data_IF_767726400066
#
_entry.id   IF_767726400066
#
_cell.length_a   1.000
_cell.length_b   1.000
_cell.length_c   1.000
_cell.angle_alpha   90.00
_cell.angle_beta   90.00
_cell.angle_gamma   90.00
#
_symmetry.space_group_name_H-M   'P 1'
#
loop_
_entity.id
_entity.type
_entity.pdbx_description
1 polymer ?
#
# COMPACT_ATOMS: atom_id res chain seq x y z
N UNK A 1 -17.78 38.65 114.03
CA UNK A 1 -16.48 38.31 113.81
C UNK A 1 -16.63 38.87 112.32
N UNK A 2 -16.21 39.60 111.99
CA UNK A 2 -15.19 40.64 111.00
C UNK A 2 -14.63 39.54 110.17
N UNK A 3 -14.50 40.11 108.88
CA UNK A 3 -13.71 40.25 108.79
C UNK A 3 -13.80 40.83 106.72
N UNK A 4 -13.04 41.60 105.97
CA UNK A 4 -12.73 42.84 104.82
C UNK A 4 -12.58 42.06 104.00
N UNK A 5 -13.20 42.94 103.05
CA UNK A 5 -12.53 43.06 101.70
C UNK A 5 -11.18 43.82 101.52
N UNK A 6 -10.58 43.42 100.37
CA UNK A 6 -9.73 44.83 99.83
C UNK A 6 -10.38 44.74 98.36
N UNK A 7 -10.87 46.11 98.37
CA UNK A 7 -10.75 46.62 96.96
C UNK A 7 -9.56 46.98 96.36
N UNK A 8 -8.84 46.37 95.20
CA UNK A 8 -7.30 46.73 94.18
C UNK A 8 -8.18 47.35 93.42
N UNK A 9 -7.67 48.51 93.16
CA UNK A 9 -8.09 49.74 91.85
C UNK A 9 -7.38 48.67 90.53
N UNK A 10 -8.58 49.05 89.71
CA UNK A 10 -7.86 48.77 88.00
C UNK A 10 -7.52 50.45 87.79
N UNK A 11 -7.02 50.73 87.51
CA UNK A 11 -6.41 52.14 86.43
C UNK A 11 -5.58 52.42 85.91
N UNK A 12 -4.79 51.20 85.07
CA UNK A 12 -4.26 51.02 83.99
C UNK A 12 -5.21 50.96 83.05
N UNK A 13 -6.20 50.05 82.75
CA UNK A 13 -6.46 49.98 81.86
C UNK A 13 -7.10 50.58 81.08
N UNK A 14 -7.33 52.29 81.88
CA UNK A 14 -8.12 53.25 81.16
C UNK A 14 -7.14 54.17 80.41
N UNK A 15 -5.87 54.14 80.71
CA UNK A 15 -4.97 55.21 79.47
C UNK A 15 -4.37 54.27 78.72
N UNK A 16 -4.37 52.77 78.72
CA UNK A 16 -4.36 52.07 77.07
C UNK A 16 -5.26 51.75 76.29
N UNK A 17 -6.21 52.01 76.58
CA UNK A 17 -7.73 52.21 75.50
C UNK A 17 -7.72 52.52 74.71
N UNK A 18 -7.76 53.97 74.06
CA UNK A 18 -7.52 54.14 72.61
C UNK A 18 -6.27 53.36 72.23
N UNK A 19 -4.90 53.15 72.59
CA UNK A 19 -4.04 52.35 71.98
C UNK A 19 -4.09 50.50 71.35
N UNK A 20 -5.38 50.13 72.31
CA UNK A 20 -6.04 48.72 72.28
C UNK A 20 -6.96 48.97 70.96
N UNK A 21 -7.40 49.78 71.13
CA UNK A 21 -8.69 49.78 69.66
C UNK A 21 -7.77 49.97 68.49
N UNK A 22 -7.01 51.30 68.40
CA UNK A 22 -6.25 51.50 67.18
C UNK A 22 -5.40 50.00 66.46
N UNK A 23 -4.65 49.27 67.33
CA UNK A 23 -4.26 48.37 67.05
C UNK A 23 -5.09 47.18 66.69
N UNK A 24 -6.11 46.73 67.58
CA UNK A 24 -7.14 45.91 67.17
C UNK A 24 -7.94 46.70 65.54
N UNK A 25 -7.83 48.13 65.35
CA UNK A 25 -8.59 48.63 64.10
C UNK A 25 -7.32 48.12 63.32
N UNK A 26 -6.20 48.43 63.01
CA UNK A 26 -5.00 48.34 62.40
C UNK A 26 -5.08 46.88 62.24
N UNK A 27 -4.67 45.70 63.03
CA UNK A 27 -4.40 44.39 62.83
C UNK A 27 -6.29 43.96 61.85
N UNK A 28 -7.06 44.37 62.10
CA UNK A 28 -8.46 44.09 60.96
C UNK A 28 -8.33 44.52 59.89
N UNK A 29 -7.54 46.17 59.80
CA UNK A 29 -7.10 46.40 58.26
C UNK A 29 -6.67 46.27 57.51
N UNK A 30 -5.25 45.73 58.11
CA UNK A 30 -4.56 44.51 57.15
C UNK A 30 -4.46 42.91 56.95
N UNK A 31 -5.29 42.19 58.49
CA UNK A 31 -6.25 41.18 57.72
C UNK A 31 -7.46 41.34 56.17
N UNK A 32 -8.00 42.65 56.67
CA UNK A 32 -9.12 42.60 55.41
C UNK A 32 -8.44 42.92 53.79
N UNK A 33 -7.19 43.56 54.17
CA UNK A 33 -6.19 43.76 52.68
C UNK A 33 -5.82 42.40 52.35
N UNK A 34 -4.98 41.27 53.29
CA UNK A 34 -4.79 40.07 52.83
C UNK A 34 -5.62 39.46 52.39
N UNK A 35 -6.90 39.57 52.66
CA UNK A 35 -8.22 38.54 52.47
C UNK A 35 -8.88 39.19 50.98
N UNK A 36 -8.56 40.52 51.12
CA UNK A 36 -9.30 40.70 49.67
C UNK A 36 -8.58 41.12 48.59
N UNK A 37 -7.48 41.09 48.54
CA UNK A 37 -6.22 41.13 47.44
C UNK A 37 -6.67 39.72 46.50
N UNK A 38 -7.43 40.41 44.95
CA UNK A 38 -7.38 39.36 44.49
C UNK A 38 -6.70 38.75 43.80
N UNK A 39 -6.95 37.17 43.75
CA UNK A 39 -6.03 35.95 44.01
C UNK A 39 -5.39 36.03 42.22
N UNK A 40 -4.04 36.54 42.07
CA UNK A 40 -3.49 37.10 40.50
C UNK A 40 -4.33 35.69 39.67
N UNK A 41 -4.99 36.13 38.52
CA UNK A 41 -5.76 35.19 37.79
C UNK A 41 -4.59 34.07 37.04
N UNK A 42 -5.30 32.90 37.05
CA UNK A 42 -3.98 32.06 36.18
C UNK A 42 -3.78 32.62 34.97
N UNK A 43 -2.43 32.16 34.83
CA UNK A 43 -1.87 32.75 33.69
C UNK A 43 -3.13 32.17 32.44
N UNK A 44 -3.21 32.46 31.31
CA UNK A 44 -3.99 32.10 30.54
C UNK A 44 -3.24 30.95 29.50
N UNK A 45 -4.24 29.90 29.93
CA UNK A 45 -3.43 28.25 29.06
C UNK A 45 -2.91 28.93 28.10
N UNK A 46 -1.81 28.70 27.67
CA UNK A 46 -1.19 28.37 26.29
C UNK A 46 -2.56 28.15 25.40
N UNK A 47 -2.44 28.39 24.61
CA UNK A 47 -3.48 28.11 23.04
C UNK A 47 -3.15 26.17 23.25
N UNK A 48 -3.63 25.52 23.34
CA UNK A 48 -3.06 24.13 23.30
C UNK A 48 -3.31 24.52 21.40
N UNK A 49 -1.71 24.00 21.33
CA UNK A 49 -1.79 23.93 19.59
C UNK A 49 -2.15 22.31 19.78
N UNK A 50 -3.81 22.16 19.07
CA UNK A 50 -4.47 21.28 18.97
C UNK A 50 -3.89 20.02 17.70
N UNK A 51 -2.87 19.61 18.26
CA UNK A 51 -2.04 18.90 17.14
C UNK A 51 -3.05 17.80 16.10
N UNK A 52 -2.76 17.53 14.84
CA UNK A 52 -3.63 16.99 14.32
C UNK A 52 -3.59 15.46 14.75
N UNK A 53 -4.51 14.39 14.76
CA UNK A 53 -4.36 13.08 15.41
C UNK A 53 -5.30 12.71 13.98
N UNK A 54 -4.94 11.27 13.22
CA UNK A 54 -5.64 10.58 12.39
C UNK A 54 -5.62 8.73 12.74
N UNK A 55 -6.60 8.03 12.66
CA UNK A 55 -6.10 7.02 11.81
C UNK A 55 -5.72 6.80 11.04
N UNK A 56 -4.89 5.32 10.94
CA UNK A 56 -4.36 5.05 9.54
C UNK A 56 -4.21 3.67 9.54
N UNK A 57 -3.53 3.25 8.49
CA UNK A 57 -2.92 1.35 8.11
C UNK A 57 -1.80 1.64 7.42
N UNK A 58 -1.11 0.63 8.32
CA UNK A 58 0.28 0.44 7.92
C UNK A 58 -0.31 -0.61 6.37
N UNK A 59 0.25 0.59 5.18
CA UNK A 59 0.04 -0.70 3.83
C UNK A 59 1.61 -0.28 2.73
N UNK A 60 1.77 -1.20 2.02
CA UNK A 60 3.36 -1.15 1.00
C UNK A 60 2.82 -0.02 0.02
N UNK A 61 4.40 0.22 -0.14
CA UNK A 61 3.92 1.19 -1.37
C UNK A 61 3.13 0.86 -2.27
N UNK A 62 2.34 1.58 -3.17
CA UNK A 62 1.50 0.91 -4.56
C UNK A 62 0.55 0.22 -3.35
N UNK A 63 0.12 0.21 -2.13
CA UNK A 63 -0.34 -0.57 -2.11
C UNK A 63 -0.85 -2.66 -1.99
N UNK A 64 -1.47 -2.95 -1.42
CA UNK A 64 -1.72 -4.77 -1.69
C UNK A 64 -2.28 -4.60 -3.43
N UNK A 65 -1.52 -5.76 -4.10
CA UNK A 65 -1.94 -6.19 -5.28
C UNK A 65 -2.33 -7.39 -5.80
N UNK A 66 -3.39 -7.86 -5.75
CA UNK A 66 -4.20 -8.80 -6.02
C UNK A 66 -3.51 -9.47 -7.10
N UNK A 67 -3.06 -10.52 -7.26
CA UNK A 67 -3.19 -11.60 -8.11
C UNK A 67 -4.39 -12.39 -8.73
N UNK A 68 -4.30 -12.41 -10.31
CA UNK A 68 -5.83 -12.86 -10.94
C UNK A 68 -5.51 -14.18 -12.00
N UNK A 69 -5.75 -14.78 -12.36
CA UNK A 69 -5.63 -15.48 -13.38
C UNK A 69 -5.88 -14.29 -14.88
N UNK A 70 -4.40 -14.44 -16.24
CA UNK A 70 -4.61 -13.39 -16.76
C UNK A 70 -5.94 -13.81 -17.71
N UNK A 71 -6.33 -12.31 -18.39
CA UNK A 71 -7.51 -12.45 -19.09
C UNK A 71 -6.90 -13.23 -20.68
N UNK A 72 -7.58 -14.24 -21.35
CA UNK A 72 -7.08 -14.81 -22.25
C UNK A 72 -6.37 -16.38 -22.42
N UNK A 73 -6.44 -16.73 -21.10
CA UNK A 73 -6.22 -18.45 -20.65
C UNK A 73 -7.55 -18.77 -21.29
N UNK A 74 -7.20 -19.78 -21.95
CA UNK A 74 -8.14 -20.69 -22.37
C UNK A 74 -8.69 -21.70 -21.34
N UNK A 75 -9.89 -21.48 -21.68
CA UNK A 75 -10.98 -22.82 -20.76
C UNK A 75 -11.97 -22.10 -19.73
N UNK A 76 -11.42 -20.67 -19.06
CA UNK A 76 -12.41 -20.36 -18.14
C UNK A 76 -12.65 -21.22 -16.77
N UNK A 77 -11.95 -22.44 -16.70
CA UNK A 77 -12.12 -23.01 -15.16
C UNK A 77 -10.71 -23.27 -14.73
N UNK A 78 -9.43 -22.53 -15.48
CA UNK A 78 -8.09 -22.98 -14.58
C UNK A 78 -8.31 -23.48 -12.96
N UNK A 79 -7.40 -24.06 -12.95
CA UNK A 79 -6.88 -23.96 -11.13
C UNK A 79 -5.68 -23.75 -11.29
N UNK A 80 -5.01 -23.65 -9.96
CA UNK A 80 -3.83 -23.64 -10.08
C UNK A 80 -2.96 -25.21 -9.49
N UNK A 81 -1.79 -25.47 -10.45
CA UNK A 81 -1.43 -26.71 -10.49
C UNK A 81 -0.60 -26.60 -9.68
N UNK A 82 0.42 -25.89 -9.26
CA UNK A 82 1.89 -25.84 -8.55
C UNK A 82 2.01 -23.89 -8.22
N UNK A 83 2.31 -23.72 -6.76
CA UNK A 83 3.19 -22.88 -6.54
C UNK A 83 4.53 -23.21 -6.84
N UNK A 84 5.73 -21.55 -7.00
CA UNK A 84 6.70 -22.22 -7.18
C UNK A 84 7.73 -21.12 -5.67
N UNK A 85 6.57 -20.94 -4.97
CA UNK A 85 6.97 -19.44 -3.82
C UNK A 85 5.87 -19.94 -2.55
N UNK A 86 6.48 -19.68 -1.86
CA UNK A 86 5.73 -19.30 -0.37
C UNK A 86 5.32 -17.96 0.55
N UNK A 87 4.24 -18.36 1.37
CA UNK A 87 3.96 -17.14 1.88
C UNK A 87 4.90 -16.29 2.41
N UNK A 88 5.41 -15.18 2.37
CA UNK A 88 6.57 -14.31 3.22
C UNK A 88 7.69 -14.22 2.11
N UNK A 89 7.73 -15.22 1.38
CA UNK A 89 9.00 -15.47 0.74
C UNK A 89 9.31 -13.81 -0.78
N UNK A 90 10.60 -13.55 -0.77
CA UNK A 90 10.48 -11.91 -1.58
C UNK A 90 10.46 -12.75 -3.29
N UNK A 91 9.98 -11.61 -3.91
CA UNK A 91 9.40 -12.17 -5.38
C UNK A 91 9.98 -11.01 -6.03
N UNK A 92 10.44 -11.23 -7.04
CA UNK A 92 11.36 -10.21 -8.27
C UNK A 92 10.39 -9.99 -9.67
N UNK A 93 10.11 -8.51 -9.66
CA UNK A 93 9.24 -8.26 -11.14
C UNK A 93 9.67 -9.56 -12.67
N UNK A 94 8.67 -10.19 -12.79
CA UNK A 94 8.81 -11.37 -13.81
C UNK A 94 8.86 -12.63 -13.24
N UNK A 95 9.01 -12.77 -12.14
CA UNK A 95 9.57 -14.07 -11.93
C UNK A 95 8.27 -14.62 -11.99
N UNK A 96 8.25 -16.18 -12.37
CA UNK A 96 6.65 -17.06 -12.56
C UNK A 96 6.69 -17.58 -11.21
N UNK A 97 5.26 -17.14 -10.22
CA UNK A 97 5.12 -17.44 -9.25
C UNK A 97 4.29 -19.06 -8.91
N UNK A 98 3.52 -19.24 -9.85
CA UNK A 98 2.70 -19.88 -9.92
C UNK A 98 2.57 -20.57 -11.45
N UNK A 99 2.12 -21.93 -11.72
CA UNK A 99 1.26 -22.49 -12.81
C UNK A 99 0.30 -22.82 -12.98
N UNK A 100 -0.42 -22.73 -13.94
CA UNK A 100 -1.86 -22.98 -13.95
C UNK A 100 -2.21 -24.48 -15.13
N UNK A 101 -3.31 -25.43 -14.41
CA UNK A 101 -3.44 -26.69 -15.18
C UNK A 101 -2.89 -27.11 -16.37
N UNK A 102 -3.27 -25.56 -17.21
CA UNK A 102 -3.67 -25.65 -18.54
C UNK A 102 -1.66 -26.09 -19.28
N UNK A 103 -0.93 -25.73 -18.92
CA UNK A 103 0.27 -25.35 -18.98
C UNK A 103 1.22 -26.37 -19.50
N UNK A 104 1.05 -27.27 -19.16
CA UNK A 104 1.55 -28.61 -19.66
C UNK A 104 0.68 -29.06 -21.42
N UNK A 105 -0.53 -28.67 -21.69
CA UNK A 105 -1.27 -28.47 -22.94
C UNK A 105 -0.17 -27.82 -23.94
N UNK A 106 -0.69 -26.33 -22.97
CA UNK A 106 -0.13 -25.45 -24.09
C UNK A 106 1.74 -25.32 -24.17
N UNK A 107 2.06 -25.90 -23.63
CA UNK A 107 3.82 -25.97 -23.80
C UNK A 107 3.86 -27.27 -24.92
N UNK A 108 2.85 -27.89 -25.26
CA UNK A 108 2.83 -29.33 -26.05
C UNK A 108 2.61 -28.90 -27.00
N UNK A 109 1.50 -27.64 -27.52
CA UNK A 109 0.98 -27.26 -28.60
C UNK A 109 1.97 -26.61 -29.24
N UNK A 110 2.63 -25.08 -28.35
CA UNK A 110 3.84 -24.75 -28.86
C UNK A 110 4.76 -25.40 -29.41
N UNK A 111 5.36 -26.60 -28.85
CA UNK A 111 6.55 -27.52 -29.44
C UNK A 111 5.98 -28.17 -30.51
N UNK A 112 4.41 -28.41 -30.50
CA UNK A 112 3.91 -28.75 -32.40
C UNK A 112 3.85 -27.69 -32.84
N UNK A 113 3.81 -26.65 -32.49
CA UNK A 113 3.74 -25.05 -33.73
C UNK A 113 4.96 -25.08 -34.15
N UNK A 114 6.09 -24.94 -33.41
CA UNK A 114 7.61 -24.89 -33.72
C UNK A 114 8.28 -26.22 -34.63
N UNK A 115 7.79 -27.33 -34.25
CA UNK A 115 8.04 -28.44 -35.18
C UNK A 115 7.41 -28.19 -36.73
N UNK A 116 6.07 -27.70 -36.48
CA UNK A 116 5.75 -27.44 -38.21
C UNK A 116 6.39 -26.39 -38.75
N UNK A 117 6.60 -24.94 -38.22
CA UNK A 117 7.45 -24.38 -38.33
C UNK A 117 8.89 -24.58 -38.99
N UNK A 118 9.42 -25.18 -38.63
CA UNK A 118 11.00 -26.21 -38.53
C UNK A 118 11.02 -27.27 -39.90
N UNK A 119 9.27 -28.13 -40.22
CA UNK A 119 9.68 -28.76 -41.28
C UNK A 119 8.89 -27.62 -42.26
N UNK A 120 8.46 -26.66 -42.11
CA UNK A 120 7.63 -25.97 -43.33
C UNK A 120 9.37 -25.24 -43.96
N UNK A 121 10.22 -24.41 -42.98
CA UNK A 121 11.47 -24.09 -43.20
C UNK A 121 12.42 -24.97 -43.81
N UNK A 122 12.15 -25.90 -43.98
CA UNK A 122 12.80 -27.06 -44.52
C UNK A 122 12.80 -27.18 -45.89
N UNK A 123 11.54 -26.99 -46.18
CA UNK A 123 11.62 -27.17 -47.70
C UNK A 123 12.26 -26.02 -48.64
N UNK A 124 12.28 -24.68 -48.33
CA UNK A 124 12.39 -23.50 -49.05
C UNK A 124 14.02 -23.86 -49.52
N UNK A 125 14.94 -24.73 -49.35
CA UNK A 125 15.99 -24.49 -49.91
C UNK A 125 15.79 -25.42 -51.10
N UNK A 126 14.86 -26.29 -51.08
CA UNK A 126 14.93 -27.28 -52.20
C UNK A 126 14.44 -26.87 -53.17
N UNK A 127 13.38 -25.71 -53.04
CA UNK A 127 12.26 -25.06 -53.74
C UNK A 127 13.25 -23.81 -54.70
N UNK A 128 13.80 -23.14 -53.76
CA UNK A 128 15.11 -22.26 -54.18
C UNK A 128 16.43 -23.03 -54.96
N UNK A 129 16.33 -24.40 -54.73
CA UNK A 129 17.67 -24.66 -55.92
C UNK A 129 17.00 -25.11 -57.23
N UNK A 130 15.45 -25.93 -56.92
CA UNK A 130 14.72 -25.94 -58.07
C UNK A 130 14.63 -24.96 -59.01
N UNK A 131 14.28 -23.74 -58.22
CA UNK A 131 14.11 -22.30 -59.13
C UNK A 131 15.43 -21.79 -60.30
N UNK A 132 16.31 -21.89 -59.25
CA UNK A 132 17.30 -22.09 -59.56
C UNK A 132 17.53 -22.94 -60.97
N UNK A 133 18.00 -23.95 -60.66
CA UNK A 133 18.30 -25.06 -61.90
C UNK A 133 17.15 -24.54 -62.78
N UNK A 134 15.58 -24.53 -62.58
CA UNK A 134 15.01 -24.10 -63.74
C UNK A 134 15.53 -23.17 -65.04
N UNK A 135 16.15 -21.98 -64.26
CA UNK A 135 16.33 -20.83 -64.47
C UNK A 135 17.31 -21.43 -65.55
N UNK A 136 18.16 -22.34 -65.19
CA UNK A 136 19.20 -22.31 -66.47
C UNK A 136 18.56 -22.95 -67.45
N UNK A 137 17.55 -24.35 -67.22
CA UNK A 137 16.80 -24.85 -68.12
C UNK A 137 16.43 -23.78 -69.25
N UNK A 138 15.33 -22.79 -68.32
CA UNK A 138 15.17 -22.01 -68.99
C UNK A 138 15.49 -20.88 -69.93
N UNK A 139 16.91 -20.81 -69.57
CA UNK A 139 17.85 -20.05 -70.65
C UNK A 139 18.47 -20.96 -71.87
N UNK A 140 18.36 -21.98 -71.80
CA UNK A 140 18.92 -23.49 -72.40
C UNK A 140 17.88 -23.46 -73.58
N UNK A 141 16.26 -23.37 -73.37
CA UNK A 141 14.51 -23.44 -73.75
C UNK A 141 14.51 -24.76 -73.34
N UNK A 142 15.05 -25.34 -72.74
CA UNK A 142 14.66 -27.13 -72.44
C UNK A 142 12.74 -26.84 -71.73
N UNK A 143 12.69 -25.89 -71.03
CA UNK A 143 11.79 -25.48 -70.08
C UNK A 143 10.67 -24.45 -70.77
N UNK A 144 9.49 -24.21 -70.45
CA UNK A 144 8.69 -23.18 -70.52
C UNK A 144 9.13 -22.15 -69.57
N UNK A 145 8.27 -20.68 -69.64
CA UNK A 145 8.18 -19.56 -69.26
C UNK A 145 7.01 -20.13 -68.22
N UNK A 146 6.49 -20.67 -68.66
CA UNK A 146 5.37 -21.08 -67.40
C UNK A 146 5.58 -22.19 -66.41
N UNK A 147 6.38 -22.81 -66.57
CA UNK A 147 7.16 -23.89 -65.71
C UNK A 147 7.83 -23.35 -64.53
N UNK A 148 8.91 -22.47 -65.19
CA UNK A 148 9.42 -21.56 -64.14
C UNK A 148 8.85 -20.66 -63.16
N UNK A 149 7.93 -19.48 -63.90
CA UNK A 149 7.01 -19.35 -63.17
C UNK A 149 6.26 -20.14 -61.70
N UNK A 150 5.51 -20.99 -62.15
CA UNK A 150 5.23 -22.29 -61.52
C UNK A 150 6.00 -22.55 -60.26
N UNK A 151 7.13 -22.54 -60.62
CA UNK A 151 8.40 -22.95 -59.72
C UNK A 151 8.37 -21.53 -58.53
N UNK A 152 8.48 -20.75 -59.27
CA UNK A 152 8.51 -19.26 -58.48
C UNK A 152 7.22 -18.69 -57.88
N UNK A 153 6.04 -19.14 -58.47
CA UNK A 153 4.86 -19.17 -57.15
C UNK A 153 4.57 -20.01 -55.99
N UNK A 154 5.31 -21.52 -55.91
CA UNK A 154 5.35 -22.40 -55.17
C UNK A 154 6.42 -21.54 -54.16
N UNK A 155 7.56 -21.41 -54.37
CA UNK A 155 8.19 -20.29 -53.45
C UNK A 155 7.64 -19.29 -52.84
N UNK A 156 6.82 -18.25 -53.34
CA UNK A 156 5.93 -17.35 -52.69
C UNK A 156 4.88 -17.67 -52.06
N UNK A 157 4.04 -18.79 -52.14
CA UNK A 157 3.73 -19.43 -51.29
C UNK A 157 4.18 -20.21 -49.98
N UNK A 158 5.23 -20.87 -50.51
CA UNK A 158 5.71 -21.38 -49.28
C UNK A 158 6.53 -20.39 -48.07
N UNK A 159 6.70 -19.52 -48.42
CA UNK A 159 7.15 -18.23 -47.77
C UNK A 159 5.90 -17.80 -47.04
N UNK A 160 4.56 -17.42 -47.34
CA UNK A 160 3.47 -17.02 -46.73
C UNK A 160 3.14 -18.57 -45.89
N UNK A 161 3.15 -19.60 -46.12
CA UNK A 161 3.18 -20.58 -45.36
C UNK A 161 4.15 -20.72 -43.84
N UNK A 162 5.15 -19.98 -43.84
CA UNK A 162 6.09 -20.06 -43.31
C UNK A 162 5.99 -18.93 -41.76
N UNK A 163 5.19 -17.95 -43.08
CA UNK A 163 4.93 -16.56 -42.09
C UNK A 163 3.92 -16.91 -41.08
N UNK A 164 2.92 -17.66 -41.51
CA UNK A 164 1.50 -18.08 -41.33
C UNK A 164 2.10 -19.29 -40.22
N UNK A 165 3.01 -20.37 -39.77
CA UNK A 165 3.57 -20.90 -39.00
C UNK A 165 4.49 -20.15 -38.21
N UNK A 166 4.74 -19.12 -38.32
CA UNK A 166 5.60 -18.17 -37.38
C UNK A 166 4.63 -17.46 -36.47
N UNK A 167 3.07 -17.44 -37.16
CA UNK A 167 2.19 -16.43 -36.06
C UNK A 167 1.57 -17.30 -35.49
N UNK A 168 1.43 -18.79 -35.86
CA UNK A 168 1.05 -19.81 -34.73
C UNK A 168 1.96 -20.23 -33.61
N UNK A 169 3.20 -20.43 -33.68
CA UNK A 169 4.28 -20.32 -32.66
C UNK A 169 4.12 -19.02 -31.60
N UNK A 170 3.82 -17.41 -32.60
CA UNK A 170 3.82 -16.53 -31.31
C UNK A 170 2.91 -16.82 -30.45
N UNK A 171 1.30 -17.26 -31.34
CA UNK A 171 -0.01 -17.28 -30.79
C UNK A 171 0.41 -18.35 -29.47
N UNK A 172 0.70 -19.62 -29.69
CA UNK A 172 1.06 -20.18 -28.68
C UNK A 172 2.27 -20.17 -27.66
N UNK A 173 3.17 -19.39 -28.23
CA UNK A 173 3.82 -18.58 -26.97
C UNK A 173 3.06 -17.52 -26.01
N UNK A 174 2.09 -16.59 -26.31
CA UNK A 174 1.68 -15.97 -25.80
C UNK A 174 0.40 -16.68 -24.91
N UNK A 175 -0.23 -17.85 -25.01
CA UNK A 175 -0.96 -18.82 -24.81
C UNK A 175 -0.08 -19.66 -23.59
N UNK A 176 1.02 -19.90 -23.98
CA UNK A 176 1.70 -20.90 -22.66
C UNK A 176 1.98 -19.36 -21.60
N UNK A 177 2.52 -18.37 -22.18
CA UNK A 177 2.97 -17.41 -21.07
C UNK A 177 1.44 -16.72 -20.12
N UNK A 178 0.40 -17.25 -20.24
CA UNK A 178 -0.46 -17.17 -19.89
C UNK A 178 -0.68 -17.80 -18.73
N UNK A 179 -0.62 -18.64 -18.90
CA UNK A 179 -0.61 -20.18 -18.06
C UNK A 179 0.37 -19.64 -16.83
N UNK A 180 1.38 -18.76 -17.02
CA UNK A 180 2.48 -18.77 -15.61
C UNK A 180 1.67 -17.56 -15.18
N UNK A 181 1.56 -17.20 -13.79
CA UNK A 181 1.13 -16.50 -12.74
C UNK A 181 2.72 -15.83 -12.43
N UNK A 182 2.68 -14.64 -12.87
CA UNK A 182 4.42 -13.41 -12.71
C UNK A 182 3.97 -12.31 -12.01
N UNK A 183 5.14 -12.15 -11.27
CA UNK A 183 5.25 -10.84 -10.15
C UNK A 183 5.34 -9.88 -11.03
N UNK A 184 3.86 -8.64 -10.86
CA UNK A 184 4.14 -7.32 -11.94
C UNK A 184 5.17 -6.39 -11.30
N UNK A 185 5.84 -6.76 -9.77
CA UNK A 185 6.60 -6.26 -8.83
C UNK A 185 7.61 -6.46 -8.27
N UNK A 186 8.58 -6.07 -7.60
CA UNK A 186 9.40 -6.49 -6.71
C UNK A 186 8.51 -6.15 -5.22
N UNK A 187 8.47 -7.38 -4.38
CA UNK A 187 8.33 -7.27 -3.29
C UNK A 187 8.09 -8.76 -2.31
N UNK A 188 6.84 -8.93 -1.64
CA UNK A 188 6.68 -9.94 -1.11
C UNK A 188 5.60 -10.78 -1.36
N UNK A 189 5.51 -11.95 -1.56
CA UNK A 189 4.28 -12.95 -1.27
C UNK A 189 3.68 -12.75 0.16
N UNK A 190 2.55 -11.97 0.78
CA UNK A 190 1.90 -11.66 1.71
C UNK A 190 0.88 -12.93 1.61
N UNK A 191 0.49 -13.52 0.85
CA UNK A 191 -0.84 -14.38 1.15
C UNK A 191 -1.25 -15.29 -0.53
N UNK A 192 -1.68 -16.69 -0.25
CA UNK A 192 -1.98 -17.53 -1.24
C UNK A 192 -3.33 -17.34 -0.96
N UNK A 193 -4.16 -17.43 -1.57
CA UNK A 193 -5.86 -17.59 -1.68
C UNK A 193 -6.45 -18.69 -2.13
N UNK A 194 -5.48 -18.92 -3.48
CA UNK A 194 -6.00 -20.38 -3.95
C UNK A 194 -4.62 -21.54 -4.24
N UNK A 195 -5.24 -22.39 -3.08
CA UNK A 195 -4.10 -23.54 -2.97
C UNK A 195 -4.19 -24.39 -4.45
N UNK A 196 -3.27 -25.61 -4.83
CA UNK A 196 -3.29 -26.70 -5.75
C UNK A 196 -4.19 -27.55 -6.06
N UNK A 197 -5.32 -27.13 -7.07
CA UNK A 197 -6.35 -27.68 -7.55
C UNK A 197 -7.11 -26.53 -7.19
N UNK A 198 -7.18 -25.61 -6.65
CA UNK A 198 -8.29 -24.79 -6.60
C UNK A 198 -8.20 -23.68 -7.89
N UNK A 199 -9.44 -23.07 -7.99
CA UNK A 199 -9.99 -22.20 -8.56
C UNK A 199 -9.61 -20.89 -8.36
N UNK A 200 -9.36 -19.57 -9.18
CA UNK A 200 -9.30 -18.41 -8.24
C UNK A 200 -10.43 -18.01 -7.53
N UNK A 201 -10.16 -17.41 -6.24
CA UNK A 201 -11.42 -17.49 -5.54
C UNK A 201 -11.52 -15.88 -6.10
N UNK A 202 -12.80 -15.14 -4.85
CA UNK A 202 -13.25 -14.00 -5.19
C UNK A 202 -12.01 -12.63 -5.00
N UNK A 203 -11.06 -13.44 -3.57
CA UNK A 203 -10.44 -12.61 -3.68
C UNK A 203 -8.52 -12.56 -4.10
N UNK A 204 -9.09 -13.51 -5.48
CA UNK A 204 -7.88 -13.77 -6.21
C UNK A 204 -6.98 -15.12 -6.10
N UNK A 205 -5.85 -15.06 -6.32
CA UNK A 205 -5.16 -16.05 -6.44
C UNK A 205 -4.24 -15.69 -5.36
N UNK A 206 -3.46 -14.85 -5.16
CA UNK A 206 -2.61 -14.76 -4.00
C UNK A 206 -2.97 -12.68 -3.83
N UNK A 207 -2.22 -12.44 -2.93
CA UNK A 207 -1.48 -10.73 -2.26
C UNK A 207 -0.63 -10.86 -2.47
N UNK A 208 -0.01 -9.91 -3.00
CA UNK A 208 1.68 -9.22 -3.22
C UNK A 208 1.86 -7.66 -2.52
N UNK A 209 3.05 -7.36 -2.24
CA UNK A 209 3.01 -5.98 -1.77
C UNK A 209 4.50 -5.38 -1.67
N UNK A 210 5.01 -4.53 -1.88
CA UNK A 210 6.18 -3.93 -1.48
C UNK A 210 6.58 -3.89 -0.22
N UNK A 211 6.54 -4.75 0.81
CA UNK A 211 7.09 -4.64 2.24
C UNK A 211 7.97 -4.15 2.46
N UNK A 212 9.51 -3.76 1.47
CA UNK A 212 10.38 -3.22 1.73
C UNK A 212 10.59 -1.58 1.82
N UNK A 213 8.64 -1.22 1.29
CA UNK A 213 8.49 0.04 1.39
C UNK A 213 7.76 0.32 2.31
N UNK A 214 7.62 0.12 3.01
CA UNK A 214 5.96 0.38 4.21
C UNK A 214 5.77 1.73 4.27
N UNK A 215 4.35 2.18 4.03
CA UNK A 215 3.80 3.55 4.49
C UNK A 215 2.73 3.74 5.07
N UNK A 216 2.29 4.55 5.98
CA UNK A 216 0.94 4.71 6.26
C UNK A 216 -0.03 5.32 5.82
N UNK A 217 -1.15 4.99 5.23
CA UNK A 217 -2.07 5.52 4.76
C UNK A 217 -3.06 6.31 5.63
N UNK A 218 -3.31 6.97 6.26
CA UNK A 218 -4.16 8.24 7.30
C UNK A 218 -5.65 9.06 6.78
N UNK A 219 -5.90 8.93 7.41
CA UNK A 219 -7.18 9.38 7.41
C UNK A 219 -7.74 11.00 8.26
N UNK A 220 -7.70 11.72 7.51
CA UNK A 220 -7.42 12.80 8.44
C UNK A 220 -8.72 13.87 7.97
N UNK A 221 -9.56 14.69 9.00
CA UNK A 221 -10.98 15.07 8.81
C UNK A 221 -10.62 16.46 8.12
N UNK A 222 -11.54 16.44 7.31
CA UNK A 222 -11.26 17.86 5.74
C UNK A 222 -11.01 19.41 6.69
N UNK A 223 -11.35 19.46 8.05
CA UNK A 223 -11.68 20.65 8.53
C UNK A 223 -9.47 20.51 9.07
N UNK A 224 -8.80 19.21 9.23
CA UNK A 224 -7.41 19.49 9.81
C UNK A 224 -6.61 19.34 8.11
N UNK A 225 -6.96 19.42 7.32
CA UNK A 225 -6.26 19.34 6.27
C UNK A 225 -5.84 20.16 5.65
N UNK A 226 -6.23 21.40 6.09
CA UNK A 226 -5.45 23.20 5.70
C UNK A 226 -4.43 22.96 6.86
N UNK A 227 -4.10 22.45 8.03
CA UNK A 227 -3.34 22.41 8.52
C UNK A 227 -1.90 21.94 8.78
N UNK A 228 -1.87 20.84 7.03
CA UNK A 228 -1.15 19.96 6.73
C UNK A 228 0.09 20.23 5.98
N UNK A 229 0.98 19.96 6.31
CA UNK A 229 2.37 20.69 4.83
C UNK A 229 3.16 19.45 4.69
N UNK A 230 3.28 18.88 3.26
CA UNK A 230 4.13 18.45 2.79
C UNK A 230 5.41 18.35 3.27
N UNK A 231 5.82 17.18 3.31
CA UNK A 231 7.21 17.05 4.24
C UNK A 231 7.09 16.96 5.90
N UNK A 232 5.88 17.47 6.46
CA UNK A 232 5.77 17.63 7.85
C UNK A 232 5.57 16.09 8.38
N UNK A 233 6.56 16.11 9.92
CA UNK A 233 7.19 14.68 10.85
C UNK A 233 5.66 14.17 11.67
N UNK A 234 5.66 13.06 11.30
CA UNK A 234 4.52 12.56 12.44
C UNK A 234 5.13 11.85 12.98
N UNK A 235 4.30 11.28 14.14
CA UNK A 235 4.91 10.22 15.03
C UNK A 235 3.45 9.44 14.86
N UNK A 236 3.49 7.42 14.65
CA UNK A 236 2.83 6.93 14.48
C UNK A 236 2.76 5.68 15.56
N UNK A 237 1.78 5.16 16.18
CA UNK A 237 1.64 4.37 17.36
C UNK A 237 0.58 3.34 16.71
N UNK A 238 0.50 1.72 17.24
CA UNK A 238 -0.33 0.80 17.21
C UNK A 238 -0.99 1.24 17.79
N UNK A 239 -2.35 1.06 17.01
CA UNK A 239 -3.81 0.64 17.81
C UNK A 239 -4.17 0.11 18.94
N UNK A 240 -4.18 -1.30 18.82
CA UNK A 240 -3.96 -2.54 19.65
C UNK A 240 -2.82 -3.58 19.63
N UNK A 241 -1.52 -2.99 19.53
CA UNK A 241 -0.67 -4.05 19.36
C UNK A 241 0.05 -4.25 17.83
N UNK A 242 1.13 -4.73 18.12
CA UNK A 242 1.63 -5.31 16.63
C UNK A 242 3.41 -5.00 16.45
N UNK A 243 3.62 -3.54 17.40
CA UNK A 243 4.97 -3.29 17.31
C UNK A 243 4.81 -2.39 18.56
N UNK A 244 6.51 -2.75 19.32
CA UNK A 244 7.28 -1.73 20.73
C UNK A 244 7.38 -0.12 20.00
N UNK A 245 6.68 1.06 20.90
CA UNK A 245 7.09 2.02 21.02
C UNK A 245 6.52 2.76 19.52
N UNK A 246 7.29 3.35 18.85
CA UNK A 246 6.80 4.85 17.78
C UNK A 246 7.37 4.56 16.69
N UNK A 247 6.68 4.76 15.42
CA UNK A 247 7.82 4.73 14.33
C UNK A 247 7.72 6.10 13.60
N UNK A 248 8.61 6.68 12.97
CA UNK A 248 8.69 8.19 12.76
C UNK A 248 8.33 8.15 10.86
N UNK A 249 7.53 8.75 10.88
CA UNK A 249 6.88 9.00 9.45
C UNK A 249 6.68 10.70 8.60
N UNK A 250 7.08 10.78 8.08
CA UNK A 250 7.05 12.64 6.78
C UNK A 250 5.72 12.10 6.13
N UNK A 251 5.12 13.26 6.04
CA UNK A 251 3.67 13.45 5.16
C UNK A 251 4.46 13.66 3.47
N UNK A 252 3.97 12.44 2.82
CA UNK A 252 4.95 12.60 1.55
C UNK A 252 3.59 13.02 0.28
N UNK A 253 2.03 12.75 0.66
CA UNK A 253 1.31 13.44 -0.08
C UNK A 253 -0.29 13.43 0.83
N UNK A 254 -1.06 14.32 -0.11
CA UNK A 254 -2.68 14.53 0.25
C UNK A 254 -3.30 14.31 -0.82
N UNK A 255 -3.76 13.10 -0.95
CA UNK A 255 -4.69 12.22 -1.90
C UNK A 255 -6.07 13.18 -1.80
N UNK A 256 -6.21 13.90 -3.03
CA UNK A 256 -7.39 14.99 -2.90
C UNK A 256 -9.11 14.17 -2.99
N UNK A 257 -8.79 13.35 -2.49
CA UNK A 257 -10.46 12.44 -2.62
C UNK A 257 -10.95 12.30 -1.25
N UNK A 258 -12.03 12.93 -1.18
CA UNK A 258 -12.97 13.39 -0.08
C UNK A 258 -14.00 11.87 -0.06
N UNK A 259 -13.52 10.92 0.90
CA UNK A 259 -14.74 9.87 1.13
C UNK A 259 -15.55 10.20 2.56
N UNK A 260 -17.19 9.50 2.02
CA UNK A 260 -18.16 9.23 2.96
C UNK A 260 -17.95 8.32 3.71
N UNK A 261 -17.20 7.43 3.39
CA UNK A 261 -17.06 6.10 3.84
C UNK A 261 -15.39 5.78 4.59
N UNK A 262 -15.72 5.51 5.72
CA UNK A 262 -14.54 4.83 6.46
C UNK A 262 -13.73 3.55 5.23
N UNK A 263 -12.46 3.77 4.75
CA UNK A 263 -11.92 2.63 3.85
C UNK A 263 -11.20 1.82 4.91
N UNK A 264 -11.57 2.14 6.57
CA UNK A 264 -10.46 0.96 7.41
C UNK A 264 -11.88 0.45 8.54
N UNK A 265 -13.36 0.88 8.73
CA UNK A 265 -13.53 0.96 9.68
C UNK A 265 -14.68 -1.01 9.13
N UNK A 266 -14.18 -1.46 10.31
CA UNK A 266 -14.74 -2.79 10.60
C UNK A 266 -16.38 -2.44 11.50
N UNK A 267 -16.40 -1.30 11.74
CA UNK A 267 -17.73 -1.08 12.75
C UNK A 267 -18.83 -0.26 12.36
N UNK A 268 -19.58 -0.72 12.07
CA UNK A 268 -20.74 0.19 11.58
C UNK A 268 -21.73 2.05 12.14
N UNK A 269 -21.06 1.20 13.37
CA UNK A 269 -21.05 3.07 14.05
C UNK A 269 -20.22 4.00 13.55
N UNK A 270 -19.81 4.40 12.53
CA UNK A 270 -19.04 5.67 12.30
C UNK A 270 -20.55 6.48 11.77
N UNK A 271 -19.39 7.97 12.32
CA UNK A 271 -20.57 8.74 11.89
C UNK A 271 -20.50 9.01 10.41
N UNK A 272 -21.63 8.92 9.83
CA UNK A 272 -22.22 8.77 8.04
C UNK A 272 -21.46 9.77 7.43
N UNK A 273 -21.30 11.23 8.40
CA UNK A 273 -21.00 12.74 7.47
C UNK A 273 -19.92 12.83 7.76
N UNK A 274 -19.08 11.99 8.25
CA UNK A 274 -17.45 12.74 8.47
C UNK A 274 -16.76 12.48 7.03
N UNK A 275 -16.34 13.43 6.48
CA UNK A 275 -15.85 13.57 5.41
C UNK A 275 -14.06 13.89 5.75
N UNK A 276 -13.66 12.74 4.63
CA UNK A 276 -12.16 12.32 5.60
C UNK A 276 -11.44 12.52 4.31
N UNK A 277 -9.75 12.58 4.27
CA UNK A 277 -9.11 13.02 3.56
C UNK A 277 -7.79 11.66 3.58
N UNK A 278 -7.63 10.96 2.48
CA UNK A 278 -6.71 10.35 2.54
C UNK A 278 -5.32 11.08 2.37
N UNK A 279 -4.10 11.16 3.56
CA UNK A 279 -2.75 11.10 3.27
C UNK A 279 -2.05 10.15 3.36
N UNK A 280 -1.02 9.81 2.41
CA UNK A 280 0.07 8.66 2.65
C UNK A 280 1.50 9.37 3.21
N UNK A 281 1.89 8.75 4.55
CA UNK A 281 3.03 8.74 4.68
C UNK A 281 4.33 8.35 4.48
N UNK A 282 5.81 8.57 4.24
CA UNK A 282 6.42 7.57 3.95
C UNK A 282 7.32 7.15 5.68
N UNK A 283 7.25 5.82 6.34
CA UNK A 283 8.46 5.84 7.10
C UNK A 283 9.34 5.92 7.38
N UNK A 284 10.41 6.07 8.32
CA UNK A 284 11.69 6.13 8.03
C UNK A 284 12.32 4.85 7.81
N UNK A 285 13.56 4.80 7.16
CA UNK A 285 13.93 3.97 6.34
C UNK A 285 14.62 2.76 7.78
N UNK A 286 15.04 3.48 8.73
CA UNK A 286 15.08 2.24 9.87
C UNK A 286 13.90 1.89 10.58
N UNK A 287 12.80 2.36 10.43
CA UNK A 287 11.12 1.79 11.11
C UNK A 287 11.12 0.63 10.02
N UNK A 288 11.18 0.89 8.55
CA UNK A 288 10.54 0.01 7.50
C UNK A 288 10.67 -1.29 8.01
N UNK A 289 11.90 -1.61 8.05
CA UNK A 289 11.84 -3.54 8.53
C UNK A 289 11.35 -4.06 9.82
N UNK A 290 10.98 -2.98 10.16
CA UNK A 290 10.26 -3.35 12.14
C UNK A 290 8.97 -4.19 11.55
N UNK A 291 8.31 -3.00 11.03
CA UNK A 291 6.77 -3.56 10.02
C UNK A 291 6.52 -4.19 8.85
N UNK A 292 7.82 -4.50 8.02
CA UNK A 292 7.52 -5.15 6.95
C UNK A 292 6.45 -6.43 6.93
N UNK A 293 6.65 -7.09 8.01
CA UNK A 293 5.35 -8.24 8.13
C UNK A 293 4.00 -7.63 8.31
N UNK A 294 3.94 -6.04 9.17
CA UNK A 294 2.17 -6.02 9.54
C UNK A 294 1.55 -5.07 8.56
N UNK A 295 1.58 -5.61 6.92
CA UNK A 295 0.48 -5.20 6.44
C UNK A 295 -0.63 -5.16 6.75
N UNK A 296 -1.84 -4.03 6.88
CA UNK A 296 -3.22 -3.32 7.26
C UNK A 296 -3.06 -3.53 8.53
N UNK A 297 -1.99 -3.43 9.37
CA UNK A 297 -2.33 -2.94 10.48
C UNK A 297 -2.81 -1.89 10.61
N UNK A 298 -3.72 -1.15 11.99
CA UNK A 298 -3.85 -0.46 12.34
C UNK A 298 -3.30 0.84 13.16
N UNK A 299 -3.16 2.20 12.96
CA UNK A 299 -2.35 2.74 13.94
C UNK A 299 -2.64 4.03 13.83
N UNK A 300 -2.64 4.63 14.84
CA UNK A 300 -2.83 6.18 15.01
C UNK A 300 -1.60 6.96 14.64
N UNK A 301 -2.10 7.82 13.92
CA UNK A 301 -0.83 8.92 13.53
C UNK A 301 -1.11 9.99 14.09
N UNK A 302 0.04 10.92 14.32
CA UNK A 302 0.20 12.01 15.23
C UNK A 302 0.73 13.06 14.58
N UNK A 303 0.46 14.04 13.53
CA UNK A 303 1.40 15.33 13.36
C UNK A 303 1.95 16.66 14.24
N UNK A 304 3.50 16.41 13.32
CA UNK A 304 3.72 16.96 14.50
C UNK A 304 3.68 18.76 14.29
N UNK A 305 3.42 19.51 14.90
CA UNK A 305 3.28 20.85 15.08
C UNK A 305 3.65 21.62 13.66
#
# INVERSE_FOLDING_TARGET
MAAASPQGSASWVRRYRPWLVAALIGGAAVVGWKVTRPKPAPPPKAPLTQQVTALGRLTPEGGLVTLSVPAGTVGGNEVVDRWFVSEGDPISKGQTLARLSSYGQLRAALTQAESTLESTKALLPFLEISKNRGQVLYRDGAISEEELAKTSASIITKRADIEGARAEVLKSRKQLLAAEIRSPLNGNLIRIYSWPGMKETPDGLALIGRTDRMQVWAQVFQSDVPRLRIGQGATVKPESGGFSGTLRANLASIIGVVSSRDLFATNANNDVNARVVLVKLNLEPADRERVARLSGLNVTVRFDP
#
